data_IF_669631070746
#
_entry.id   IF_669631070746
#
_cell.length_a   1.000
_cell.length_b   1.000
_cell.length_c   1.000
_cell.angle_alpha   90.00
_cell.angle_beta   90.00
_cell.angle_gamma   90.00
#
_symmetry.space_group_name_H-M   'P 1'
#
loop_
_entity.id
_entity.type
_entity.pdbx_description
1 polymer ?
#
# COMPACT_ATOMS: atom_id res chain seq x y z
N UNK A 1 -11.40 47.77 -2.79
CA UNK A 1 -11.11 46.35 -3.71
C UNK A 1 -10.35 45.50 -3.61
N UNK A 2 -8.79 46.19 -3.59
CA UNK A 2 -7.88 45.64 -3.08
C UNK A 2 -7.52 44.98 -2.09
N UNK A 3 -8.31 45.06 -0.98
CA UNK A 3 -7.35 44.19 0.16
C UNK A 3 -8.53 42.76 0.40
N UNK A 4 -9.49 42.75 -0.19
CA UNK A 4 -10.42 41.39 -0.56
C UNK A 4 -9.34 40.33 -1.33
N UNK A 5 -8.86 41.22 -2.56
CA UNK A 5 -8.27 40.51 -4.05
C UNK A 5 -6.61 40.03 -2.89
N UNK A 6 -6.52 40.66 -2.42
CA UNK A 6 -4.89 40.76 -1.65
C UNK A 6 -4.92 39.25 -0.39
N UNK A 7 -6.55 39.30 0.02
CA UNK A 7 -6.51 38.61 1.24
C UNK A 7 -7.10 37.02 0.62
N UNK A 8 -7.61 37.03 -0.52
CA UNK A 8 -7.84 36.10 -1.04
C UNK A 8 -6.81 35.64 -1.87
N UNK A 9 -5.86 35.76 -2.19
CA UNK A 9 -4.42 35.31 -3.19
C UNK A 9 -3.86 35.15 -1.76
N UNK A 10 -3.88 35.85 -1.05
CA UNK A 10 -2.60 35.31 0.36
C UNK A 10 -3.27 33.89 0.72
N UNK A 11 -4.57 33.38 0.93
CA UNK A 11 -5.53 32.12 1.40
C UNK A 11 -5.40 31.43 0.50
N UNK A 12 -5.17 31.52 -0.87
CA UNK A 12 -5.43 30.44 -1.74
C UNK A 12 -3.82 29.57 -1.91
N UNK A 13 -2.55 30.76 -1.56
CA UNK A 13 -1.38 30.19 -1.66
C UNK A 13 -0.96 29.57 -0.57
N UNK A 14 -1.22 30.27 0.65
CA UNK A 14 -0.84 29.46 2.22
C UNK A 14 -1.55 28.12 1.86
N UNK A 15 -3.07 28.12 1.74
CA UNK A 15 -3.69 26.85 1.86
C UNK A 15 -2.97 26.24 0.85
N UNK A 16 -2.30 26.37 -0.72
CA UNK A 16 -1.55 25.27 -1.56
C UNK A 16 -0.55 25.04 -1.46
N UNK A 17 0.38 26.12 -0.94
CA UNK A 17 1.31 25.71 -0.46
C UNK A 17 1.95 24.47 1.01
N UNK A 18 0.90 25.09 2.14
CA UNK A 18 0.86 24.54 2.87
C UNK A 18 0.17 23.36 3.05
N UNK A 19 -0.91 22.73 2.16
CA UNK A 19 -1.13 21.44 1.78
C UNK A 19 0.31 20.44 0.84
N UNK A 20 0.61 21.12 0.13
CA UNK A 20 1.82 20.53 -0.32
C UNK A 20 2.67 19.91 0.97
N UNK A 21 3.20 20.85 1.38
CA UNK A 21 3.66 20.62 2.78
C UNK A 21 3.82 19.87 3.72
N UNK A 22 1.70 19.54 3.50
CA UNK A 22 1.37 18.71 5.21
C UNK A 22 0.83 17.45 3.95
N UNK A 23 1.20 17.46 2.60
CA UNK A 23 0.81 15.78 1.85
C UNK A 23 1.76 14.96 3.06
N UNK A 24 3.53 15.06 2.86
CA UNK A 24 4.26 13.92 3.24
C UNK A 24 3.43 13.63 4.50
N UNK A 25 3.54 14.69 5.25
CA UNK A 25 3.06 14.14 6.82
C UNK A 25 1.56 13.25 6.97
N UNK A 26 0.48 13.93 6.17
CA UNK A 26 -0.76 13.14 5.93
C UNK A 26 -0.75 11.59 5.42
N UNK A 27 -0.08 11.81 4.53
CA UNK A 27 0.82 10.44 3.95
C UNK A 27 0.94 9.12 4.78
N UNK A 28 2.23 9.37 5.55
CA UNK A 28 2.46 9.02 6.86
C UNK A 28 2.17 8.34 8.13
N UNK A 29 1.15 9.32 8.32
CA UNK A 29 0.28 9.22 9.72
C UNK A 29 -1.30 8.56 9.26
N UNK A 30 -2.41 9.86 8.72
CA UNK A 30 -3.54 9.27 8.84
C UNK A 30 -3.70 8.31 7.21
N UNK A 31 -2.81 8.52 6.06
CA UNK A 31 -2.92 7.38 5.19
C UNK A 31 -2.52 6.23 5.35
N UNK A 32 -1.47 6.55 6.23
CA UNK A 32 -0.71 5.02 6.51
C UNK A 32 -2.06 3.85 7.28
N UNK A 33 -2.45 5.00 8.08
CA UNK A 33 -3.95 4.15 8.59
C UNK A 33 -4.85 3.55 8.16
N UNK A 34 -5.51 4.77 7.57
CA UNK A 34 -6.55 4.09 6.10
C UNK A 34 -5.95 2.71 5.40
N UNK A 35 -4.99 2.55 5.05
CA UNK A 35 -4.19 1.62 4.35
C UNK A 35 -4.35 0.58 5.08
N UNK A 36 -3.52 0.55 6.94
CA UNK A 36 -3.82 -0.74 7.41
C UNK A 36 -5.01 -1.31 7.62
N UNK A 37 -5.96 -0.21 7.82
CA UNK A 37 -7.71 -0.63 7.90
C UNK A 37 -7.84 -1.28 6.24
N UNK A 38 -7.63 -1.17 5.42
CA UNK A 38 -8.02 -1.36 3.83
C UNK A 38 -7.44 -2.95 4.21
N UNK A 39 -6.33 -3.39 4.29
CA UNK A 39 -5.15 -4.37 4.71
C UNK A 39 -5.78 -5.36 5.82
N UNK A 40 -6.43 -4.72 6.43
CA UNK A 40 -6.92 -5.86 7.66
C UNK A 40 -8.32 -6.42 7.39
N UNK A 41 -9.38 -5.41 6.44
CA UNK A 41 -10.59 -5.67 6.07
C UNK A 41 -10.31 -6.78 4.81
N UNK A 42 -9.36 -6.49 4.12
CA UNK A 42 -8.84 -7.56 2.62
C UNK A 42 -8.61 -8.67 3.52
N UNK A 43 -7.75 -8.94 4.62
CA UNK A 43 -7.57 -10.30 4.99
C UNK A 43 -8.51 -10.91 5.69
N UNK A 44 -9.68 -10.04 6.57
CA UNK A 44 -10.47 -10.68 7.12
C UNK A 44 -11.73 -11.07 6.13
N UNK A 45 -12.01 -9.92 5.20
CA UNK A 45 -12.53 -10.85 3.83
C UNK A 45 -12.66 -12.27 3.06
N UNK A 46 -10.97 -12.11 2.61
CA UNK A 46 -10.68 -13.02 2.42
C UNK A 46 -10.36 -14.78 3.38
N UNK A 47 -10.39 -14.71 4.62
CA UNK A 47 -10.93 -15.47 5.27
C UNK A 47 -12.03 -15.65 5.69
N UNK A 48 -12.83 -14.89 5.38
CA UNK A 48 -14.30 -15.36 5.46
C UNK A 48 -14.46 -16.38 3.95
N UNK A 49 -14.40 -15.66 3.09
CA UNK A 49 -14.32 -16.17 1.85
C UNK A 49 -13.86 -17.96 1.05
N UNK A 50 -12.93 -18.27 2.15
CA UNK A 50 -12.18 -19.01 2.21
C UNK A 50 -12.57 -20.09 3.30
N UNK A 51 -13.77 -19.47 4.23
CA UNK A 51 -14.40 -20.16 5.73
C UNK A 51 -12.72 -20.98 6.40
N UNK A 52 -12.17 -20.15 6.57
CA UNK A 52 -10.81 -20.80 7.38
C UNK A 52 -11.35 -20.65 8.92
N UNK A 53 -12.23 -20.14 9.05
CA UNK A 53 -12.48 -20.27 10.75
C UNK A 53 -13.31 -21.54 10.72
N UNK A 54 -14.40 -22.14 9.73
CA UNK A 54 -15.38 -23.19 9.74
C UNK A 54 -14.03 -24.52 9.82
N UNK A 55 -13.72 -24.14 8.67
CA UNK A 55 -12.70 -25.43 8.46
C UNK A 55 -11.56 -25.82 9.75
N UNK A 56 -11.44 -24.40 10.43
CA UNK A 56 -9.90 -24.78 11.49
C UNK A 56 -11.41 -25.52 12.41
N UNK A 57 -11.91 -25.35 12.80
CA UNK A 57 -13.54 -25.45 14.02
C UNK A 57 -13.37 -26.74 13.40
N UNK A 58 -13.28 -27.28 12.23
CA UNK A 58 -14.04 -28.99 11.63
C UNK A 58 -12.79 -29.45 11.26
N UNK A 59 -11.52 -29.34 11.79
CA UNK A 59 -10.70 -30.46 11.31
C UNK A 59 -10.61 -31.37 11.84
N UNK A 60 -10.51 -31.79 12.93
CA UNK A 60 -10.94 -33.04 13.48
C UNK A 60 -11.89 -33.73 13.22
N UNK A 61 -13.38 -33.13 12.32
CA UNK A 61 -14.50 -33.73 12.51
C UNK A 61 -13.94 -34.64 10.96
N UNK A 62 -15.03 -36.16 11.42
CA UNK A 62 -15.06 -37.04 10.30
C UNK A 62 -15.45 -36.52 8.71
N UNK A 63 -15.95 -36.54 7.54
CA UNK A 63 -15.91 -36.04 6.38
C UNK A 63 -17.25 -36.86 5.51
N UNK A 64 -17.63 -38.09 6.05
CA UNK A 64 -18.12 -38.91 5.31
C UNK A 64 -19.25 -39.86 6.52
N UNK A 65 -19.19 -39.51 7.70
CA UNK A 65 -20.10 -39.55 8.58
C UNK A 65 -19.61 -41.15 9.35
N UNK A 66 -18.60 -41.50 8.52
CA UNK A 66 -17.99 -42.74 9.43
C UNK A 66 -17.07 -42.49 10.53
N UNK A 67 -17.57 -43.01 11.46
CA UNK A 67 -17.03 -42.77 12.84
C UNK A 67 -15.28 -43.98 12.82
N UNK A 68 -15.66 -44.69 11.99
CA UNK A 68 -14.37 -45.80 11.92
C UNK A 68 -12.81 -45.34 12.31
N UNK A 69 -11.64 -46.03 12.57
CA UNK A 69 -10.33 -45.27 13.18
C UNK A 69 -9.69 -44.71 11.80
N UNK A 70 -10.22 -45.72 11.01
CA UNK A 70 -9.16 -45.75 9.27
C UNK A 70 -10.30 -44.31 8.69
N UNK A 71 -11.13 -44.11 8.60
CA UNK A 71 -11.80 -43.54 7.83
C UNK A 71 -11.85 -41.61 8.79
N UNK A 72 -11.88 -41.42 9.97
CA UNK A 72 -11.15 -40.13 10.81
C UNK A 72 -9.51 -40.17 10.40
N UNK A 73 -8.91 -40.92 10.25
CA UNK A 73 -7.43 -40.61 9.79
C UNK A 73 -7.27 -40.18 8.59
N UNK A 74 -7.68 -40.97 7.31
CA UNK A 74 -7.87 -40.19 6.14
C UNK A 74 -8.82 -38.82 5.94
N UNK A 75 -9.73 -38.52 6.86
CA UNK A 75 -10.62 -37.48 6.82
C UNK A 75 -9.76 -36.32 7.15
N UNK A 76 -9.27 -36.59 8.17
CA UNK A 76 -8.06 -35.59 8.62
C UNK A 76 -6.88 -35.01 8.02
N UNK A 77 -6.21 -36.47 7.34
CA UNK A 77 -5.47 -36.08 6.07
C UNK A 77 -5.83 -34.87 5.18
N UNK A 78 -6.71 -35.76 4.21
CA UNK A 78 -8.13 -34.64 3.52
C UNK A 78 -7.65 -33.26 3.57
N UNK A 79 -8.66 -33.09 4.66
CA UNK A 79 -8.82 -32.12 5.42
C UNK A 79 -7.36 -30.62 5.62
N UNK A 80 -6.48 -31.49 6.23
CA UNK A 80 -5.04 -31.07 6.57
C UNK A 80 -4.69 -30.18 4.94
N UNK A 81 -4.56 -31.29 4.30
CA UNK A 81 -4.11 -30.64 2.70
C UNK A 81 -4.93 -29.63 2.80
N UNK A 82 -6.46 -30.11 2.13
CA UNK A 82 -7.48 -28.67 2.06
C UNK A 82 -7.05 -27.31 2.84
N UNK A 83 -6.66 -27.52 4.05
CA UNK A 83 -6.40 -26.29 4.87
C UNK A 83 -5.04 -26.00 4.69
N UNK A 84 -3.68 -26.69 4.11
CA UNK A 84 -2.62 -26.00 3.48
C UNK A 84 -2.69 -25.33 2.20
N UNK A 85 -3.88 -26.02 1.69
CA UNK A 85 -4.01 -24.70 -0.10
C UNK A 85 -4.39 -23.68 0.31
N UNK A 86 -5.71 -23.54 1.17
CA UNK A 86 -5.95 -22.32 1.57
C UNK A 86 -4.99 -21.51 2.29
N UNK A 87 -4.56 -21.68 3.22
CA UNK A 87 -3.94 -21.09 3.86
C UNK A 87 -2.36 -20.41 3.26
N UNK A 88 -1.53 -21.53 2.02
CA UNK A 88 -1.05 -20.86 0.84
C UNK A 88 -1.47 -19.31 -0.01
N UNK A 89 -2.76 -19.80 -0.41
CA UNK A 89 -3.82 -18.56 -0.97
C UNK A 89 -4.00 -17.55 0.02
N UNK A 90 -3.58 -17.72 1.45
CA UNK A 90 -4.18 -16.40 2.13
C UNK A 90 -2.79 -15.88 2.41
N UNK A 91 -1.54 -16.63 2.40
CA UNK A 91 -0.57 -16.15 2.73
C UNK A 91 -0.15 -15.39 1.44
N UNK A 92 0.10 -16.03 -0.01
CA UNK A 92 0.24 -15.17 -1.35
C UNK A 92 -0.56 -14.22 -1.25
N UNK A 93 -1.43 -13.86 -0.78
CA UNK A 93 -2.05 -12.40 -0.92
C UNK A 93 -1.79 -11.66 0.07
N UNK A 94 -1.44 -11.76 1.42
CA UNK A 94 -1.39 -11.53 2.20
C UNK A 94 0.35 -10.46 2.05
N UNK A 95 1.20 -11.54 1.22
CA UNK A 95 2.13 -10.57 0.83
C UNK A 95 2.27 -9.94 -0.19
N UNK A 96 0.80 -10.08 -1.36
CA UNK A 96 0.91 -8.73 -2.37
C UNK A 96 0.35 -7.84 -1.61
N UNK A 97 -0.42 -7.85 -1.01
CA UNK A 97 -0.88 -6.82 -0.02
C UNK A 97 -0.02 -5.69 0.87
N UNK A 98 1.01 -6.53 1.37
CA UNK A 98 2.01 -5.43 2.07
C UNK A 98 3.51 -5.73 0.68
N UNK A 99 3.43 -5.95 -0.24
CA UNK A 99 4.36 -5.39 -1.05
C UNK A 99 3.81 -4.13 -1.52
N UNK A 100 2.48 -4.39 -1.79
CA UNK A 100 1.66 -2.95 -2.35
C UNK A 100 2.06 -1.90 -1.30
N UNK A 101 2.15 -2.35 -0.04
CA UNK A 101 1.86 -1.34 1.03
C UNK A 101 3.09 -0.68 1.37
N UNK A 102 4.26 -1.30 0.79
CA UNK A 102 5.62 -1.10 0.82
C UNK A 102 5.60 0.39 -0.26
N UNK A 103 5.30 -0.13 -1.58
CA UNK A 103 5.39 0.80 -3.02
C UNK A 103 4.44 1.88 -2.24
N UNK A 104 3.96 1.72 -1.56
CA UNK A 104 2.57 2.62 -1.18
C UNK A 104 3.68 3.93 -0.17
N UNK A 105 4.33 3.17 0.64
CA UNK A 105 5.38 4.08 1.66
C UNK A 105 6.60 4.95 1.03
N UNK A 106 7.07 4.17 -0.33
CA UNK A 106 7.89 4.33 -0.93
C UNK A 106 7.84 5.79 -1.99
N UNK A 107 6.42 5.52 -2.46
CA UNK A 107 6.29 6.81 -3.43
C UNK A 107 6.26 7.97 -3.20
N UNK A 108 6.10 8.83 -1.97
CA UNK A 108 6.28 10.05 -1.64
C UNK A 108 7.91 10.36 -1.51
N UNK A 109 8.22 9.48 -0.76
CA UNK A 109 10.31 9.70 -1.20
C UNK A 109 10.55 9.89 -2.17
N UNK A 110 9.93 8.43 -3.45
CA UNK A 110 10.46 8.43 -4.94
C UNK A 110 10.23 9.93 -5.84
N UNK A 111 8.79 10.43 -5.26
CA UNK A 111 8.76 11.56 -6.00
C UNK A 111 9.27 12.89 -5.32
N UNK A 112 9.88 12.77 -4.44
CA UNK A 112 10.39 13.82 -3.37
C UNK A 112 12.17 13.94 -4.68
N UNK A 113 12.39 12.36 -4.32
CA UNK A 113 13.78 12.53 -5.32
C UNK A 113 14.07 12.99 -6.44
N UNK A 114 12.79 12.23 -7.23
CA UNK A 114 12.24 12.49 -8.90
C UNK A 114 12.60 14.20 -8.78
N UNK A 115 11.74 14.99 -8.06
CA UNK A 115 11.52 16.36 -8.26
C UNK A 115 13.17 17.14 -8.30
N UNK A 116 13.68 16.38 -7.11
CA UNK A 116 14.90 17.40 -6.77
C UNK A 116 15.81 16.85 -8.10
N UNK A 117 16.23 16.13 -8.31
CA UNK A 117 16.66 15.55 -9.68
C UNK A 117 16.93 16.19 -10.68
N UNK A 118 15.44 16.44 -11.24
CA UNK A 118 15.08 16.93 -12.10
C UNK A 118 15.35 18.50 -12.66
N UNK A 119 15.41 19.10 -11.07
CA UNK A 119 15.68 20.47 -10.60
C UNK A 119 17.16 21.09 -10.83
N UNK A 120 18.13 19.76 -10.73
CA UNK A 120 19.45 19.38 -10.53
C UNK A 120 20.15 19.97 -11.96
N UNK A 121 19.27 18.91 -13.15
CA UNK A 121 19.49 18.72 -13.99
C UNK A 121 19.16 20.39 -15.51
N UNK A 122 18.08 20.72 -14.75
CA UNK A 122 18.11 22.01 -15.66
C UNK A 122 18.92 22.59 -15.41
N UNK A 123 19.07 23.33 -14.12
CA UNK A 123 20.09 24.51 -13.67
C UNK A 123 21.54 23.91 -14.28
N UNK A 124 21.84 22.49 -14.40
CA UNK A 124 22.89 22.64 -15.12
C UNK A 124 23.52 22.55 -16.85
N UNK A 125 22.10 22.36 -17.26
CA UNK A 125 22.03 22.56 -18.32
C UNK A 125 22.05 24.24 -19.21
N UNK A 126 21.19 25.51 -18.27
CA UNK A 126 20.91 26.20 -18.24
C UNK A 126 22.81 27.11 -18.40
N UNK A 127 23.00 26.51 -16.97
CA UNK A 127 24.68 27.54 -16.68
C UNK A 127 25.30 26.88 -18.06
N UNK A 128 25.61 25.82 -18.50
CA UNK A 128 26.32 25.28 -19.92
C UNK A 128 25.80 26.09 -21.03
N UNK A 129 24.47 26.45 -21.13
CA UNK A 129 23.88 27.25 -22.31
C UNK A 129 24.57 29.14 -22.32
N UNK A 130 24.66 29.28 -20.67
CA UNK A 130 25.30 31.28 -20.66
C UNK A 130 26.56 30.84 -20.79
N UNK A 131 27.39 29.71 -20.22
CA UNK A 131 28.64 29.48 -20.44
C UNK A 131 29.39 29.51 -22.04
N UNK A 132 28.76 29.07 -22.66
CA UNK A 132 28.92 28.84 -24.44
C UNK A 132 28.59 29.78 -24.92
N UNK A 133 27.51 30.58 -24.78
CA UNK A 133 27.02 32.04 -25.00
C UNK A 133 27.91 32.83 -25.24
N UNK A 134 28.64 33.14 -23.83
CA UNK A 134 29.45 33.86 -23.32
C UNK A 134 31.12 33.89 -23.96
N UNK A 135 31.10 32.60 -24.93
CA UNK A 135 32.55 31.69 -25.35
C UNK A 135 32.62 32.32 -26.63
N UNK A 136 31.39 32.49 -27.09
CA UNK A 136 30.98 32.39 -28.75
C UNK A 136 30.87 34.21 -28.74
N UNK A 137 31.00 34.62 -28.33
CA UNK A 137 31.09 36.46 -28.49
C UNK A 137 32.29 36.66 -28.19
#
# INVERSE_FOLDING_TARGET
MSNAFINALKYVFIELIGKIFYFPVWWYTTGTKKVLFFIGRQISSLAEALSLKILFANLLKPMYGDYSRSGRLISFFVRIFHFFFLLLTTVIWVVVLVILFIIWLILPVFIIYSIIFQLSEIKEHHLITIINGILHK
#
